data_IF_702693947434
#
_entry.id   IF_702693947434
#
_cell.length_a   1.000
_cell.length_b   1.000
_cell.length_c   1.000
_cell.angle_alpha   90.00
_cell.angle_beta   90.00
_cell.angle_gamma   90.00
#
_symmetry.space_group_name_H-M   'P 1'
#
loop_
_entity.id
_entity.type
_entity.pdbx_description
1 polymer ?
#
# COMPACT_ATOMS: atom_id res chain seq x y z
N UNK A 1 -12.60 18.32 11.20
CA UNK A 1 -11.23 17.42 11.33
C UNK A 1 -10.92 16.71 10.06
N UNK A 2 -9.87 16.81 9.10
CA UNK A 2 -9.46 16.41 7.87
C UNK A 2 -8.73 15.19 8.23
N UNK A 3 -9.39 14.02 7.61
CA UNK A 3 -8.72 12.69 7.83
C UNK A 3 -8.50 12.50 6.39
N UNK A 4 -6.94 11.68 6.14
CA UNK A 4 -6.58 11.43 4.63
C UNK A 4 -5.61 10.41 4.83
N UNK A 5 -5.90 9.37 3.80
CA UNK A 5 -5.09 7.97 3.92
C UNK A 5 -4.90 7.78 2.34
N UNK A 6 -4.60 6.40 2.23
CA UNK A 6 -4.15 5.79 1.51
C UNK A 6 -4.83 4.10 1.59
N UNK A 7 -5.10 3.73 0.75
CA UNK A 7 -6.04 2.40 0.43
C UNK A 7 -5.71 1.55 -0.09
N UNK A 8 -5.31 0.10 -0.01
CA UNK A 8 -4.85 -1.06 -0.87
C UNK A 8 -5.50 -0.99 -1.59
N UNK A 9 -5.06 -0.96 -2.92
CA UNK A 9 -5.68 -1.45 -4.27
C UNK A 9 -6.49 -2.88 -4.47
N UNK A 10 -5.80 -3.78 -3.85
CA UNK A 10 -6.07 -5.61 -3.22
C UNK A 10 -7.08 -5.46 -2.68
N UNK A 11 -6.76 -5.32 -1.15
CA UNK A 11 -7.00 -5.90 0.12
C UNK A 11 -8.39 -4.74 0.72
N UNK A 12 -8.48 -3.58 0.32
CA UNK A 12 -9.24 -2.79 0.68
C UNK A 12 -8.13 -2.21 2.21
N UNK A 13 -6.99 -2.48 2.88
CA UNK A 13 -6.59 -2.02 3.75
C UNK A 13 -6.40 -0.69 4.09
N UNK A 14 -6.31 -0.07 5.21
CA UNK A 14 -6.24 2.11 4.82
C UNK A 14 -5.00 1.91 6.02
N UNK A 15 -4.58 2.87 5.35
CA UNK A 15 -3.52 3.92 6.64
C UNK A 15 -3.79 5.19 6.50
N UNK A 16 -3.99 5.61 7.40
CA UNK A 16 -4.45 7.11 7.74
C UNK A 16 -3.74 8.04 8.52
N UNK A 17 -4.11 9.28 8.68
CA UNK A 17 -2.86 10.50 9.49
C UNK A 17 -3.88 11.41 9.40
N UNK A 18 -3.85 12.26 10.52
CA UNK A 18 -4.72 13.53 10.89
C UNK A 18 -3.80 14.93 10.17
N UNK A 19 -4.83 15.66 9.52
CA UNK A 19 -4.62 16.63 8.73
C UNK A 19 -4.18 16.97 7.35
N UNK A 20 -4.07 17.75 7.03
CA UNK A 20 -3.25 17.67 5.42
C UNK A 20 -1.61 17.89 5.28
N UNK A 21 -1.15 16.37 4.56
CA UNK A 21 0.42 16.86 4.94
C UNK A 21 0.48 16.50 3.18
N UNK A 22 1.84 17.31 2.60
CA UNK A 22 2.32 16.87 1.24
C UNK A 22 2.68 15.50 0.75
N UNK A 23 2.40 15.11 -0.30
CA UNK A 23 2.18 14.24 -1.16
C UNK A 23 3.72 13.52 -0.77
N UNK A 24 4.77 14.02 -0.68
CA UNK A 24 6.30 13.86 -0.70
C UNK A 24 6.24 12.97 1.06
N UNK A 25 5.80 13.48 1.99
CA UNK A 25 5.83 13.00 3.34
C UNK A 25 4.80 11.79 3.10
N UNK A 26 3.53 11.50 2.67
CA UNK A 26 2.61 10.71 3.17
C UNK A 26 3.07 9.59 1.79
N UNK A 27 4.24 9.98 0.83
CA UNK A 27 4.66 8.48 0.02
C UNK A 27 5.89 7.88 1.05
N UNK A 28 6.36 8.85 2.19
CA UNK A 28 8.07 8.67 2.68
C UNK A 28 7.31 7.52 3.92
N UNK A 29 6.22 8.16 4.47
CA UNK A 29 5.56 7.45 5.64
C UNK A 29 4.81 6.32 5.58
N UNK A 30 4.06 5.96 4.15
CA UNK A 30 3.66 4.46 3.77
C UNK A 30 5.06 4.11 3.28
N UNK A 31 6.04 3.99 2.49
CA UNK A 31 6.76 3.23 2.37
C UNK A 31 7.70 2.80 3.59
N UNK A 32 7.82 3.85 4.78
CA UNK A 32 8.42 3.28 5.78
C UNK A 32 7.79 2.11 7.00
N UNK A 33 6.23 2.16 6.52
CA UNK A 33 5.43 1.08 7.12
C UNK A 33 5.27 0.04 6.16
N UNK A 34 5.99 -0.07 5.16
CA UNK A 34 5.97 -1.10 4.04
C UNK A 34 4.90 -1.13 3.16
N UNK A 35 4.80 -0.07 2.86
CA UNK A 35 3.39 0.01 1.62
C UNK A 35 4.44 0.20 0.22
N UNK A 36 3.74 -0.06 -1.06
CA UNK A 36 4.03 0.07 -2.32
C UNK A 36 3.23 1.30 -2.59
N UNK A 37 3.85 2.48 -3.04
CA UNK A 37 3.27 3.65 -3.43
C UNK A 37 3.51 4.10 -4.91
N UNK A 38 2.37 3.64 -6.34
CA UNK A 38 3.53 4.03 -7.46
C UNK A 38 2.05 3.82 -8.23
N UNK A 39 2.11 3.18 -9.60
CA UNK A 39 0.94 2.68 -9.98
C UNK A 39 0.30 2.23 -9.09
N UNK A 40 0.50 1.55 -8.54
CA UNK A 40 -0.95 0.76 -7.27
C UNK A 40 -0.14 0.68 -5.84
N UNK A 41 -0.99 0.89 -5.16
CA UNK A 41 -1.40 1.29 -3.82
C UNK A 41 -1.26 -0.20 -3.22
N UNK A 42 0.07 -0.64 -2.62
CA UNK A 42 -0.37 -2.33 -1.93
C UNK A 42 0.27 -1.87 -0.52
N UNK A 43 -0.31 -2.33 0.38
CA UNK A 43 -0.50 -2.76 1.69
C UNK A 43 1.20 -4.09 1.79
N UNK A 44 1.87 -3.86 3.05
CA UNK A 44 2.56 -4.76 2.98
C UNK A 44 2.68 -5.97 3.03
N UNK A 45 0.93 -6.55 3.32
CA UNK A 45 0.93 -7.81 3.16
C UNK A 45 0.50 -8.44 1.90
N UNK A 46 -0.14 -7.70 0.61
CA UNK A 46 -0.55 -7.76 -0.70
C UNK A 46 0.74 -7.61 -1.23
N UNK A 47 1.75 -6.72 -0.92
CA UNK A 47 3.15 -6.61 -1.62
C UNK A 47 3.88 -7.68 -1.59
N UNK A 48 4.11 -8.42 -0.75
CA UNK A 48 4.60 -9.76 -0.32
C UNK A 48 3.94 -10.76 -1.22
N UNK A 49 2.78 -11.15 -1.53
CA UNK A 49 2.32 -11.92 -2.83
C UNK A 49 2.74 -11.50 -3.85
N UNK A 50 2.81 -10.29 -3.66
CA UNK A 50 3.25 -9.77 -5.45
C UNK A 50 5.00 -9.65 -5.97
N UNK A 51 5.82 -10.21 -4.45
CA UNK A 51 7.09 -10.39 -4.74
C UNK A 51 7.28 -11.88 -5.22
N UNK A 52 6.88 -12.89 -4.50
CA UNK A 52 6.89 -14.23 -4.66
C UNK A 52 6.01 -15.27 -5.73
N UNK A 53 4.86 -13.85 -6.18
CA UNK A 53 4.04 -14.57 -7.38
C UNK A 53 5.14 -14.80 -8.85
N UNK A 54 6.06 -15.29 -9.16
CA UNK A 54 6.81 -15.31 -9.95
C UNK A 54 6.74 -16.75 -10.50
N UNK A 55 5.90 -17.69 -9.14
CA UNK A 55 6.20 -19.17 -9.43
C UNK A 55 4.87 -19.95 -9.16
N UNK A 56 4.48 -20.69 -10.05
CA UNK A 56 3.06 -21.39 -9.45
C UNK A 56 1.77 -20.84 -8.86
N UNK A 57 0.84 -21.15 -9.60
CA UNK A 57 -0.31 -22.56 -9.48
C UNK A 57 -0.63 -22.09 -11.31
N UNK A 58 -0.81 -22.89 -11.74
CA UNK A 58 -1.26 -23.52 -12.72
C UNK A 58 -1.45 -24.82 -12.49
N UNK A 59 -2.71 -25.78 -11.94
CA UNK A 59 -2.69 -26.74 -11.64
C UNK A 59 -4.79 -27.43 -11.54
N UNK A 60 -5.12 -27.12 -12.83
CA UNK A 60 -5.98 -28.35 -12.87
C UNK A 60 -7.15 -27.88 -13.85
#
# INVERSE_FOLDING_TARGET
>A
MLFSGIECDICGATIGYNGIVGKKYLILFAREKGWTIGKYHKCPQCNKKSKDGGEEDAAD
#
